data_IF_091366022348
#
_entry.id   IF_091366022348
#
_cell.length_a   1.000
_cell.length_b   1.000
_cell.length_c   1.000
_cell.angle_alpha   90.00
_cell.angle_beta   90.00
_cell.angle_gamma   90.00
#
_symmetry.space_group_name_H-M   'P 1'
#
loop_
_entity.id
_entity.type
_entity.pdbx_description
1 polymer ?
#
# COMPACT_ATOMS: atom_id res chain seq x y z
N UNK A 1 -25.58 -3.61 -18.80
CA UNK A 1 -24.32 -4.47 -18.60
C UNK A 1 -23.22 -3.87 -19.96
N UNK A 2 -22.08 -3.43 -19.63
CA UNK A 2 -21.29 -2.92 -20.15
C UNK A 2 -20.49 -3.96 -21.32
N UNK A 3 -20.76 -4.04 -22.25
CA UNK A 3 -19.98 -5.11 -23.62
C UNK A 3 -18.18 -5.01 -23.22
N UNK A 4 -17.98 -5.22 -22.56
CA UNK A 4 -16.21 -4.91 -22.97
C UNK A 4 -15.63 -5.62 -24.27
N UNK A 5 -14.88 -5.01 -25.18
CA UNK A 5 -14.56 -5.38 -26.36
C UNK A 5 -13.63 -5.75 -26.51
N UNK A 6 -13.50 -7.09 -26.99
CA UNK A 6 -12.31 -8.19 -27.06
C UNK A 6 -11.21 -8.17 -27.24
N UNK A 7 -10.44 -6.89 -27.62
CA UNK A 7 -9.08 -6.29 -27.63
C UNK A 7 -9.01 -5.65 -26.02
N UNK A 8 -9.94 -5.09 -25.81
CA UNK A 8 -9.57 -4.68 -23.82
C UNK A 8 -9.12 -5.91 -23.17
N UNK A 9 -10.09 -7.03 -22.64
CA UNK A 9 -10.22 -7.84 -22.20
C UNK A 9 -8.67 -9.08 -22.65
N UNK A 10 -8.50 -8.81 -23.61
CA UNK A 10 -6.83 -9.31 -24.13
C UNK A 10 -5.67 -8.56 -23.71
N UNK A 11 -5.75 -7.40 -23.86
CA UNK A 11 -4.97 -6.06 -23.14
C UNK A 11 -4.58 -6.65 -21.67
N UNK A 12 -6.10 -6.72 -21.09
CA UNK A 12 -5.66 -6.22 -19.52
C UNK A 12 -5.29 -7.95 -18.92
N UNK A 13 -5.78 -9.42 -19.72
CA UNK A 13 -5.12 -10.36 -19.09
C UNK A 13 -3.55 -10.54 -19.41
N UNK A 14 -2.90 -9.72 -20.81
CA UNK A 14 -1.52 -9.59 -20.60
C UNK A 14 -1.16 -8.54 -19.69
N UNK A 15 -1.76 -7.44 -19.49
CA UNK A 15 -1.69 -6.80 -18.44
C UNK A 15 -1.11 -7.58 -16.88
N UNK A 16 -2.40 -8.26 -16.62
CA UNK A 16 -2.10 -9.28 -15.12
C UNK A 16 -0.85 -10.11 -15.76
N UNK A 17 -0.72 -10.77 -16.49
CA UNK A 17 0.16 -11.61 -16.27
C UNK A 17 1.72 -11.14 -16.09
N UNK A 18 1.75 -9.79 -17.02
CA UNK A 18 2.71 -9.34 -16.52
C UNK A 18 3.54 -9.10 -15.13
N UNK A 19 2.01 -8.32 -14.21
CA UNK A 19 2.08 -8.19 -13.00
C UNK A 19 2.61 -9.17 -12.24
N UNK A 20 1.69 -10.59 -12.28
CA UNK A 20 1.77 -11.70 -11.33
C UNK A 20 3.17 -12.34 -12.00
N UNK A 21 3.89 -12.36 -12.81
CA UNK A 21 5.18 -12.32 -13.10
C UNK A 21 6.18 -11.68 -12.44
N UNK A 22 6.09 -10.35 -12.95
CA UNK A 22 7.15 -10.00 -12.00
C UNK A 22 7.10 -9.45 -10.52
N UNK A 23 5.93 -10.13 -9.73
CA UNK A 23 5.80 -10.21 -8.39
C UNK A 23 6.38 -11.22 -7.64
N UNK A 24 6.07 -12.36 -8.55
CA UNK A 24 6.75 -13.55 -8.62
C UNK A 24 8.18 -13.48 -8.52
N UNK A 25 9.17 -12.69 -9.68
CA UNK A 25 10.11 -12.65 -9.38
C UNK A 25 10.87 -11.95 -8.17
N UNK A 26 10.11 -11.01 -7.91
CA UNK A 26 10.22 -10.39 -7.11
C UNK A 26 10.35 -10.83 -5.28
N UNK A 27 9.59 -12.40 -5.42
CA UNK A 27 9.44 -12.94 -4.07
C UNK A 27 10.62 -13.71 -4.40
N UNK A 28 11.00 -14.33 -5.44
CA UNK A 28 12.14 -15.56 -5.81
C UNK A 28 13.58 -14.92 -5.57
N UNK A 29 13.98 -14.16 -6.48
CA UNK A 29 15.09 -13.27 -6.32
C UNK A 29 15.51 -11.88 -5.63
N UNK A 30 14.28 -11.15 -5.11
CA UNK A 30 14.20 -9.66 -4.63
C UNK A 30 14.25 -8.59 -5.96
N UNK A 31 13.23 -7.56 -5.26
CA UNK A 31 13.56 -6.41 -6.28
C UNK A 31 14.30 -5.86 -6.97
N UNK A 32 16.50 -6.17 -6.51
CA UNK A 32 17.74 -5.57 -7.12
C UNK A 32 17.84 -6.85 -8.20
N UNK A 33 17.07 -7.79 -7.87
CA UNK A 33 17.91 -8.70 -9.39
C UNK A 33 17.06 -8.69 -10.36
N UNK A 34 15.82 -8.01 -10.64
CA UNK A 34 14.73 -8.16 -11.38
C UNK A 34 15.00 -7.32 -12.62
N UNK A 35 14.93 -7.55 -13.66
CA UNK A 35 14.49 -7.16 -14.65
C UNK A 35 13.25 -6.67 -15.61
N UNK A 36 13.31 -6.16 -16.63
CA UNK A 36 12.21 -5.92 -17.50
C UNK A 36 12.86 -6.81 -18.60
N UNK A 37 13.74 -7.12 -18.13
CA UNK A 37 14.12 -8.62 -19.36
C UNK A 37 14.05 -9.72 -18.94
N UNK A 38 14.03 -9.90 -17.71
CA UNK A 38 13.53 -11.07 -16.71
C UNK A 38 12.15 -11.68 -16.99
N UNK A 39 11.70 -10.42 -16.73
CA UNK A 39 9.59 -10.30 -16.47
C UNK A 39 9.51 -10.65 -18.25
N UNK A 40 10.01 -10.02 -19.09
CA UNK A 40 9.64 -10.30 -20.55
C UNK A 40 9.76 -11.89 -20.69
N UNK A 41 11.31 -12.44 -20.17
CA UNK A 41 11.61 -13.75 -20.49
C UNK A 41 10.46 -14.83 -20.34
N UNK A 42 10.41 -14.48 -18.85
CA UNK A 42 9.53 -15.30 -17.76
C UNK A 42 7.57 -15.14 -18.10
N UNK A 43 7.76 -14.36 -18.50
CA UNK A 43 6.18 -14.04 -19.31
C UNK A 43 5.83 -14.12 -20.53
N UNK A 44 7.03 -14.11 -21.38
CA UNK A 44 6.84 -14.94 -22.84
C UNK A 44 6.09 -13.62 -23.46
N UNK A 45 5.71 -12.58 -23.04
CA UNK A 45 6.05 -10.93 -23.48
C UNK A 45 6.83 -9.55 -23.96
N UNK A 46 6.95 -9.62 -25.10
CA UNK A 46 8.04 -8.95 -25.95
C UNK A 46 8.23 -7.29 -24.96
N UNK A 47 9.19 -7.09 -24.92
CA UNK A 47 9.86 -6.12 -23.73
C UNK A 47 9.08 -4.49 -23.80
N UNK A 48 9.00 -4.68 -25.40
CA UNK A 48 8.37 -3.25 -26.31
C UNK A 48 7.05 -2.89 -25.60
N UNK A 49 5.85 -4.23 -25.53
CA UNK A 49 5.08 -4.03 -24.57
C UNK A 49 5.01 -4.04 -23.38
N UNK A 50 5.91 -4.52 -22.59
CA UNK A 50 6.16 -3.71 -21.16
C UNK A 50 6.10 -2.25 -21.26
N UNK A 51 7.26 -1.74 -21.81
CA UNK A 51 7.86 -0.81 -21.40
C UNK A 51 6.95 0.56 -22.70
N UNK A 52 6.19 0.20 -22.90
CA UNK A 52 4.88 0.90 -23.63
C UNK A 52 3.69 1.14 -22.46
N UNK A 53 3.64 0.13 -21.67
CA UNK A 53 2.88 1.05 -20.16
C UNK A 53 3.47 1.14 -18.93
N UNK A 54 5.22 0.79 -19.04
CA UNK A 54 5.94 1.23 -17.45
C UNK A 54 7.33 1.75 -17.95
N UNK A 55 7.72 2.90 -17.79
CA UNK A 55 8.86 3.40 -17.80
C UNK A 55 10.21 2.41 -17.32
N UNK A 56 9.67 2.06 -16.31
CA UNK A 56 10.98 0.90 -15.58
C UNK A 56 10.96 -0.39 -14.95
N UNK A 57 11.35 -0.97 -14.19
CA UNK A 57 10.96 -1.95 -13.35
C UNK A 57 10.21 -1.35 -12.17
N UNK A 58 10.89 -0.67 -11.64
CA UNK A 58 10.29 0.25 -10.10
C UNK A 58 8.63 0.41 -10.74
N UNK A 59 7.89 0.50 -11.46
CA UNK A 59 6.65 1.13 -12.50
C UNK A 59 5.94 -0.04 -12.44
N UNK A 60 6.35 -1.07 -12.76
CA UNK A 60 5.66 -2.38 -13.04
C UNK A 60 5.48 -3.02 -11.12
N UNK A 61 7.01 -3.37 -10.79
CA UNK A 61 6.84 -3.91 -9.65
C UNK A 61 5.72 -3.04 -8.71
N UNK A 62 5.68 -1.92 -8.76
CA UNK A 62 4.77 -0.97 -7.85
C UNK A 62 2.76 -1.24 -8.47
N UNK A 63 2.80 -1.43 -9.60
CA UNK A 63 1.74 -1.85 -10.18
C UNK A 63 1.44 -3.51 -9.62
N UNK A 64 2.38 -4.19 -9.53
CA UNK A 64 2.10 -5.48 -9.37
C UNK A 64 1.93 -5.62 -7.52
N UNK A 65 2.67 -4.79 -7.08
CA UNK A 65 2.44 -4.81 -5.37
C UNK A 65 0.94 -4.07 -5.52
N UNK A 66 0.88 -2.96 -6.08
CA UNK A 66 -0.73 -2.76 -5.91
C UNK A 66 -1.75 -3.55 -6.18
N UNK A 67 -1.96 -4.02 -7.17
CA UNK A 67 -2.79 -5.08 -7.59
C UNK A 67 -3.08 -5.98 -6.46
N UNK A 68 -1.87 -6.36 -5.98
CA UNK A 68 -2.26 -7.45 -4.80
C UNK A 68 -2.52 -7.14 -3.45
N UNK A 69 -1.93 -5.96 -2.91
CA UNK A 69 -2.55 -5.40 -1.72
C UNK A 69 -3.39 -4.33 -1.94
N UNK A 70 -3.71 -3.61 -2.71
CA UNK A 70 -4.45 -2.30 -2.90
C UNK A 70 -5.99 -2.39 -2.49
N UNK A 71 -6.62 -3.06 -2.39
CA UNK A 71 -7.97 -3.40 -2.45
C UNK A 71 -8.10 -3.51 -0.51
N UNK A 72 -7.34 -4.51 -0.40
CA UNK A 72 -7.05 -4.84 0.89
C UNK A 72 -6.74 -3.86 2.55
N UNK A 73 -6.20 -2.73 2.15
CA UNK A 73 -5.85 -1.46 2.71
C UNK A 73 -6.83 0.00 2.62
N UNK A 74 -7.88 -0.33 1.84
CA UNK A 74 -8.52 0.97 2.10
C UNK A 74 -9.52 1.09 3.06
N UNK A 75 -10.27 2.32 3.57
CA UNK A 75 -10.95 2.54 4.99
C UNK A 75 -12.76 2.04 4.00
N UNK A 76 -12.65 0.78 5.17
CA UNK A 76 -13.94 0.05 5.05
C UNK A 76 -15.18 1.34 5.47
N UNK A 77 -16.85 1.52 5.27
CA UNK A 77 -17.50 1.73 5.82
C UNK A 77 -18.10 1.67 6.95
N UNK A 78 -18.15 2.67 8.55
CA UNK A 78 -18.65 2.27 9.41
C UNK A 78 -19.31 3.32 9.98
N UNK A 79 -20.10 3.33 11.05
CA UNK A 79 -21.07 4.33 11.64
C UNK A 79 -20.45 5.66 12.28
N UNK A 80 -19.39 5.37 13.13
CA UNK A 80 -18.38 6.46 13.33
C UNK A 80 -17.48 6.35 11.81
N UNK A 81 -16.98 7.47 12.00
CA UNK A 81 -15.43 8.20 11.35
C UNK A 81 -14.30 7.05 11.79
N UNK A 82 -14.25 7.47 12.89
CA UNK A 82 -13.23 6.35 14.29
C UNK A 82 -12.91 5.09 13.77
N UNK A 83 -13.90 4.87 13.75
CA UNK A 83 -14.07 3.37 13.71
C UNK A 83 -13.51 2.66 11.99
N UNK A 84 -14.04 3.58 11.26
CA UNK A 84 -13.23 3.35 10.11
C UNK A 84 -11.26 3.33 10.19
N UNK A 85 -10.92 4.15 10.99
CA UNK A 85 -9.56 4.42 11.06
C UNK A 85 -9.22 3.23 11.73
N UNK A 86 -9.88 2.45 12.69
CA UNK A 86 -8.95 1.28 13.41
C UNK A 86 -9.99 0.23 12.50
N UNK A 87 -10.37 0.24 11.64
CA UNK A 87 -10.91 -1.08 10.54
C UNK A 87 -9.58 -1.18 9.93
N UNK A 88 -9.48 -0.22 9.61
CA UNK A 88 -8.57 0.47 8.41
C UNK A 88 -7.03 -0.25 8.58
N UNK A 89 -6.86 0.06 10.05
CA UNK A 89 -5.69 -0.13 10.63
C UNK A 89 -5.14 -1.91 10.55
N UNK A 90 -5.98 -2.42 11.32
CA UNK A 90 -6.52 -3.74 11.09
C UNK A 90 -6.01 -4.13 10.01
N UNK A 91 -6.73 -3.61 8.91
CA UNK A 91 -6.58 -4.46 7.76
C UNK A 91 -4.88 -4.24 7.10
N UNK A 92 -4.18 -3.36 7.48
CA UNK A 92 -2.75 -2.94 7.38
C UNK A 92 -2.29 -3.91 8.16
N UNK A 93 -2.95 -4.29 9.26
CA UNK A 93 -1.86 -5.07 10.34
C UNK A 93 -2.03 -6.65 9.72
N UNK A 94 -3.06 -7.21 9.39
CA UNK A 94 -3.17 -8.37 8.08
C UNK A 94 -2.38 -8.36 7.13
N UNK A 95 -2.25 -7.48 6.43
CA UNK A 95 -1.44 -7.44 5.23
C UNK A 95 0.36 -7.62 5.56
N UNK A 96 0.36 -6.72 6.60
CA UNK A 96 1.87 -6.82 7.05
C UNK A 96 2.50 -7.72 8.05
N UNK A 97 1.71 -8.86 8.50
CA UNK A 97 1.87 -9.84 9.08
C UNK A 97 2.47 -11.05 7.68
N UNK A 98 1.44 -10.90 6.79
CA UNK A 98 1.68 -11.78 6.10
C UNK A 98 3.04 -11.85 4.98
N UNK A 99 3.32 -12.52 4.50
CA UNK A 99 4.16 -12.63 2.72
C UNK A 99 4.02 -10.84 2.08
N UNK A 100 2.92 -10.45 2.29
CA UNK A 100 2.57 -9.05 1.86
C UNK A 100 3.36 -7.82 2.82
N UNK A 101 3.58 -8.45 4.01
CA UNK A 101 4.45 -7.80 4.91
C UNK A 101 5.31 -8.05 4.57
N UNK A 102 6.58 -8.86 4.25
CA UNK A 102 7.83 -9.14 3.73
C UNK A 102 8.22 -8.50 2.82
N UNK A 103 7.36 -8.10 1.78
CA UNK A 103 7.37 -7.52 0.45
C UNK A 103 7.46 -6.27 0.88
N UNK A 104 6.14 -5.66 1.28
CA UNK A 104 6.25 -4.26 1.68
C UNK A 104 7.55 -3.66 2.36
N UNK A 105 8.54 -4.83 3.40
CA UNK A 105 9.43 -4.20 3.85
C UNK A 105 10.92 -4.29 2.82
N UNK A 106 10.50 -5.32 1.93
CA UNK A 106 11.69 -5.55 0.91
C UNK A 106 11.19 -4.00 0.17
N UNK A 107 10.70 -3.84 -0.06
CA UNK A 107 10.10 -2.80 -0.96
C UNK A 107 11.09 -1.62 -0.33
N UNK A 108 10.48 -1.02 0.68
CA UNK A 108 11.10 0.16 1.40
C UNK A 108 12.15 -0.19 1.83
N UNK A 109 13.15 -1.39 1.89
CA UNK A 109 14.25 -1.52 2.16
C UNK A 109 14.98 -1.04 1.05
N UNK A 110 14.88 -1.34 -0.30
CA UNK A 110 15.35 -0.97 -1.42
C UNK A 110 15.21 0.16 -2.11
N UNK A 111 14.18 1.02 -1.50
CA UNK A 111 13.57 2.57 -1.76
C UNK A 111 14.48 3.39 -1.25
N UNK A 112 15.57 3.00 -0.07
CA UNK A 112 16.52 3.85 0.37
C UNK A 112 17.42 4.02 -0.49
N UNK A 113 17.87 2.80 -1.46
CA UNK A 113 19.05 3.13 -2.54
C UNK A 113 18.35 3.16 -4.17
N UNK A 114 17.07 2.63 -4.44
CA UNK A 114 16.76 3.13 -5.44
C UNK A 114 15.66 4.17 -5.94
N UNK A 115 16.46 5.19 -6.46
CA UNK A 115 15.41 6.24 -6.68
C UNK A 115 14.31 6.89 -7.19
N UNK A 116 14.59 5.48 -8.40
CA UNK A 116 13.11 5.32 -9.16
C UNK A 116 12.07 4.63 -8.62
N UNK A 117 12.64 3.55 -7.62
CA UNK A 117 11.68 2.71 -6.94
C UNK A 117 11.07 3.77 -5.88
N UNK A 118 11.90 4.47 -5.12
CA UNK A 118 11.25 5.59 -4.04
C UNK A 118 10.52 6.44 -4.28
N UNK A 119 10.36 6.83 -5.88
CA UNK A 119 9.37 7.72 -6.16
C UNK A 119 7.79 6.85 -6.57
N UNK A 120 8.24 5.95 -7.08
CA UNK A 120 7.45 4.84 -7.97
C UNK A 120 6.13 4.50 -6.21
N UNK A 121 6.85 3.94 -5.28
CA UNK A 121 6.45 4.32 -4.02
C UNK A 121 5.82 5.00 -3.67
N UNK A 122 6.14 6.06 -3.18
CA UNK A 122 5.62 7.38 -3.03
C UNK A 122 4.28 7.87 -3.84
N UNK A 123 4.33 8.05 -4.90
CA UNK A 123 3.58 8.01 -5.93
C UNK A 123 2.49 7.61 -5.98
N UNK A 124 2.85 5.97 -6.30
CA UNK A 124 1.45 4.93 -6.20
C UNK A 124 1.05 4.35 -4.98
N UNK A 125 1.77 4.20 -3.99
CA UNK A 125 1.30 3.79 -3.07
C UNK A 125 1.10 4.78 -1.82
N UNK A 126 1.74 5.51 -1.24
CA UNK A 126 2.12 6.61 0.17
C UNK A 126 0.72 7.92 -0.27
N UNK A 127 0.92 8.37 -1.31
CA UNK A 127 0.38 9.63 -1.54
C UNK A 127 -0.97 9.62 -1.83
N UNK A 128 -1.53 8.54 -2.25
CA UNK A 128 -3.15 8.23 -2.17
C UNK A 128 -3.52 7.71 -1.28
N UNK A 129 -2.67 6.88 -0.62
CA UNK A 129 -3.93 6.30 0.68
C UNK A 129 -3.23 7.44 2.09
N UNK A 130 -2.44 8.71 2.00
CA UNK A 130 -2.43 9.48 2.94
C UNK A 130 -3.44 10.49 2.12
N UNK A 131 -3.62 10.60 1.25
CA UNK A 131 -4.50 11.49 0.87
C UNK A 131 -5.96 11.09 1.16
N UNK A 132 -6.72 9.73 0.52
CA UNK A 132 -7.66 8.86 1.34
C UNK A 132 -7.76 9.53 2.77
N UNK A 133 -6.66 9.14 3.84
CA UNK A 133 -6.48 9.44 5.48
C UNK A 133 -7.21 10.81 5.45
N UNK A 134 -6.05 11.52 5.14
CA UNK A 134 -6.73 13.23 5.66
C UNK A 134 -7.94 13.42 5.42
N UNK A 135 -8.94 13.13 4.40
CA UNK A 135 -10.18 13.25 3.77
C UNK A 135 -10.62 12.41 5.43
N UNK A 136 -10.47 11.37 5.54
CA UNK A 136 -11.45 10.69 6.77
C UNK A 136 -10.97 11.11 7.89
N UNK A 137 -9.96 11.54 8.41
CA UNK A 137 -9.55 12.72 9.80
C UNK A 137 -10.08 13.90 9.50
N UNK A 138 -10.45 14.68 8.35
CA UNK A 138 -11.34 15.58 8.48
C UNK A 138 -12.68 15.22 8.44
N UNK A 139 -13.45 14.52 7.63
CA UNK A 139 -14.54 14.09 7.92
C UNK A 139 -14.65 13.90 9.92
N UNK A 140 -14.07 13.25 10.14
CA UNK A 140 -14.25 12.78 11.65
C UNK A 140 -14.03 14.21 12.61
N UNK A 141 -13.28 15.26 11.93
CA UNK A 141 -13.33 16.72 13.04
C UNK A 141 -14.47 17.33 12.59
N UNK A 142 -14.63 17.32 11.62
CA UNK A 142 -16.30 18.29 11.05
C UNK A 142 -17.67 17.20 11.50
N UNK A 143 -17.36 15.81 12.43
CA UNK A 143 -18.55 15.58 12.72
C UNK A 143 -18.51 15.45 14.04
N UNK A 144 -17.30 15.95 15.09
CA UNK A 144 -17.04 16.03 16.45
C UNK A 144 -16.55 14.76 16.95
N UNK A 145 -15.94 13.64 16.08
CA UNK A 145 -15.37 12.68 17.01
C UNK A 145 -13.97 13.05 17.62
N UNK A 146 -13.44 14.29 16.29
CA UNK A 146 -11.68 14.40 16.67
C UNK A 146 -12.22 16.06 17.12
N UNK A 147 -11.15 16.29 17.74
CA UNK A 147 -10.90 17.72 18.10
C UNK A 147 -10.68 18.64 16.72
N UNK A 148 -11.19 19.67 16.75
CA UNK A 148 -10.81 20.85 15.63
C UNK A 148 -9.28 21.08 15.49
N UNK A 149 -8.48 21.16 16.30
CA UNK A 149 -6.99 21.79 16.84
C UNK A 149 -6.20 20.72 16.32
N UNK A 150 -6.46 19.48 15.45
CA UNK A 150 -6.11 18.53 15.30
C UNK A 150 -5.28 18.75 13.71
N UNK A 151 -4.15 18.81 13.63
CA UNK A 151 -3.69 18.31 12.32
C UNK A 151 -3.69 16.88 11.70
N UNK A 152 -4.32 16.96 10.75
CA UNK A 152 -4.91 15.40 9.96
C UNK A 152 -3.38 14.55 9.25
N UNK A 153 -2.30 15.43 9.29
CA UNK A 153 -1.00 14.79 8.66
C UNK A 153 -0.36 14.37 9.68
N UNK A 154 -0.19 15.79 10.88
CA UNK A 154 0.36 14.66 11.74
C UNK A 154 -0.63 13.91 12.85
N UNK A 155 -1.91 13.70 12.97
CA UNK A 155 -2.79 12.22 13.82
C UNK A 155 -1.81 11.05 12.77
N UNK A 156 -2.39 11.33 11.34
CA UNK A 156 -2.19 10.22 10.70
C UNK A 156 -0.66 9.79 10.86
N UNK A 157 0.28 10.20 11.26
CA UNK A 157 2.09 10.10 10.93
C UNK A 157 2.01 9.42 12.54
N UNK A 158 1.18 9.64 13.80
CA UNK A 158 1.04 9.06 14.95
C UNK A 158 0.45 7.97 14.98
N UNK A 159 -0.39 7.29 14.08
CA UNK A 159 -1.10 6.76 14.36
C UNK A 159 -0.56 5.33 13.44
N UNK A 160 -0.11 5.74 12.05
CA UNK A 160 0.29 4.64 11.13
C UNK A 160 1.73 4.57 11.06
N UNK A 161 3.01 5.47 11.77
CA UNK A 161 4.23 5.09 11.64
C UNK A 161 4.86 4.29 12.68
N UNK A 162 3.85 3.91 13.63
CA UNK A 162 4.51 2.67 14.48
C UNK A 162 4.25 1.70 13.61
N UNK A 163 3.27 1.44 12.81
CA UNK A 163 3.41 0.17 11.73
C UNK A 163 4.41 -0.12 11.38
N UNK A 164 4.74 0.78 10.48
CA UNK A 164 6.13 1.05 9.73
C UNK A 164 7.20 0.93 10.83
N UNK A 165 7.26 1.18 11.40
CA UNK A 165 8.78 1.19 12.63
C UNK A 165 8.64 -0.25 13.02
N UNK A 166 7.58 -1.31 13.40
CA UNK A 166 7.85 -1.95 13.71
C UNK A 166 8.08 -3.20 12.59
N UNK A 167 7.41 -3.14 11.29
CA UNK A 167 7.57 -3.76 10.50
C UNK A 167 9.12 -3.31 10.06
N UNK A 168 9.73 -2.61 9.81
CA UNK A 168 10.79 -2.12 9.43
C UNK A 168 12.02 -2.72 10.62
N UNK A 169 12.12 -2.43 11.66
CA UNK A 169 13.02 -2.44 12.36
C UNK A 169 12.48 -4.08 13.64
N UNK A 170 11.38 -4.76 13.32
CA UNK A 170 11.55 -6.40 13.84
C UNK A 170 11.15 -5.72 15.68
N UNK A 171 10.76 -4.50 16.04
CA UNK A 171 10.67 -4.34 17.74
C UNK A 171 9.68 -5.27 18.84
N UNK A 172 9.05 -6.10 17.57
CA UNK A 172 7.76 -6.85 18.17
C UNK A 172 6.85 -6.53 17.42
N UNK A 173 6.07 -7.68 17.26
CA UNK A 173 5.12 -8.08 16.28
C UNK A 173 3.78 -7.24 16.50
N UNK A 174 3.12 -7.06 15.00
CA UNK A 174 2.38 -6.41 14.87
C UNK A 174 1.00 -7.41 14.82
N UNK A 175 0.56 -7.13 16.12
CA UNK A 175 -0.66 -7.67 16.85
C UNK A 175 -2.04 -6.98 16.94
N UNK A 176 -3.41 -8.12 16.91
CA UNK A 176 -4.50 -6.50 17.16
C UNK A 176 -4.41 -6.18 18.66
N UNK A 177 -3.72 -6.42 19.47
CA UNK A 177 -3.63 -6.21 20.38
C UNK A 177 -3.15 -5.14 20.91
N UNK A 178 -1.41 -4.90 19.63
CA UNK A 178 -0.69 -4.10 19.11
C UNK A 178 -1.76 -2.58 18.87
N UNK A 179 -2.35 -3.46 17.79
CA UNK A 179 -3.09 -2.42 17.00
C UNK A 179 -4.46 -1.35 17.95
N UNK A 180 -4.95 -2.12 18.28
CA UNK A 180 -5.97 -1.44 19.69
C UNK A 180 -5.30 -0.87 20.49
N UNK A 181 -4.19 -1.20 21.35
CA UNK A 181 -3.80 0.05 22.19
C UNK A 181 -2.63 0.92 21.82
N UNK A 182 -1.88 0.94 20.24
CA UNK A 182 -1.71 2.24 19.53
C UNK A 182 -2.86 3.32 19.23
N UNK A 183 -4.13 2.43 18.92
CA UNK A 183 -5.13 3.41 18.38
C UNK A 183 -5.80 4.00 20.04
N UNK A 184 -6.17 2.93 20.69
CA UNK A 184 -6.10 4.04 21.90
C UNK A 184 -5.19 5.03 22.47
N UNK A 185 -4.48 4.69 22.74
CA UNK A 185 -3.34 5.88 23.20
C UNK A 185 -3.53 6.78 22.31
N UNK A 186 -3.35 6.35 20.65
CA UNK A 186 -3.37 7.54 20.04
C UNK A 186 -5.00 8.35 19.89
N UNK A 187 -5.90 7.75 20.16
CA UNK A 187 -7.14 8.50 19.95
C UNK A 187 -7.21 9.19 21.66
N UNK A 188 -6.60 8.79 22.71
CA UNK A 188 -6.28 9.82 24.07
C UNK A 188 -6.56 11.05 23.77
N UNK A 189 -5.20 11.50 23.08
CA UNK A 189 -5.07 12.68 22.66
C UNK A 189 -5.44 13.02 21.42
N UNK A 190 -6.48 13.08 20.88
CA UNK A 190 -6.81 13.10 19.28
C UNK A 190 -8.51 13.28 19.59
N UNK A 191 -9.14 13.07 20.36
CA UNK A 191 -11.05 12.36 20.38
C UNK A 191 -11.18 14.06 21.47
N UNK A 192 -12.40 14.77 21.21
CA UNK A 192 -12.72 15.71 21.88
C UNK A 192 -13.02 15.35 22.98
N UNK A 193 -12.63 15.69 24.44
CA UNK A 193 -13.34 15.28 25.78
C UNK A 193 -14.94 15.68 26.21
#
# INVERSE_FOLDING_TARGET
>A
MSHEAPGQKRGEQVRQLILETAIDLVFEVGFRSVSVESIAARSGVAKTTIYRRWPNKAAVVMDAFMLRVGSGTLFPPARRVTDRITLQMHAMEKVFRGKDGELVRGLLAEAQFDPELAVAFRERWTLPRRAMAVAVFREAIERGELRREIDPETAIDLLYAPLYYRLQIGTGDLSEDYIEGLFEHGMKGLRKK
#
